data_IF_459597606275
#
_entry.id   IF_459597606275
#
_cell.length_a   1.000
_cell.length_b   1.000
_cell.length_c   1.000
_cell.angle_alpha   90.00
_cell.angle_beta   90.00
_cell.angle_gamma   90.00
#
_symmetry.space_group_name_H-M   'P 1'
#
loop_
_entity.id
_entity.type
_entity.pdbx_description
1 polymer ?
#
# COMPACT_ATOMS: atom_id res chain seq x y z
N UNK A 1 74.41 19.86 -10.34
CA UNK A 1 73.83 19.66 -9.15
C UNK A 1 72.52 20.69 -8.93
N UNK A 2 72.48 22.14 -9.12
CA UNK A 2 71.35 22.63 -8.72
C UNK A 2 70.14 22.57 -9.45
N UNK A 3 70.80 22.28 -10.67
CA UNK A 3 69.22 21.96 -11.74
C UNK A 3 68.57 21.00 -11.58
N UNK A 4 69.21 19.83 -10.99
CA UNK A 4 68.46 18.73 -10.62
C UNK A 4 67.45 18.37 -9.12
N UNK A 5 68.02 19.67 -8.32
CA UNK A 5 67.19 19.55 -7.47
C UNK A 5 66.01 20.62 -7.27
N UNK A 6 66.28 21.49 -8.53
CA UNK A 6 64.75 22.07 -8.58
C UNK A 6 63.64 21.33 -9.32
N UNK A 7 64.28 20.88 -10.24
CA UNK A 7 63.33 19.77 -10.83
C UNK A 7 62.50 18.39 -9.88
N UNK A 8 63.42 17.97 -8.74
CA UNK A 8 63.17 16.80 -7.46
C UNK A 8 61.93 17.75 -7.01
N UNK A 9 62.19 18.96 -6.86
CA UNK A 9 60.84 20.17 -6.12
C UNK A 9 59.83 20.06 -6.43
N UNK A 10 60.12 20.31 -7.81
CA UNK A 10 58.27 20.68 -8.87
C UNK A 10 57.86 19.61 -9.55
N UNK A 11 58.59 18.27 -9.22
CA UNK A 11 57.69 17.23 -9.39
C UNK A 11 57.33 16.48 -8.21
N UNK A 12 58.13 16.46 -6.37
CA UNK A 12 57.40 16.19 -5.32
C UNK A 12 56.02 17.43 -5.25
N UNK A 13 55.84 18.58 -5.64
CA UNK A 13 54.98 19.42 -5.71
C UNK A 13 53.86 19.04 -6.36
N UNK A 14 54.10 18.70 -7.99
CA UNK A 14 53.00 18.09 -8.27
C UNK A 14 52.43 16.87 -8.15
N UNK A 15 53.08 15.80 -7.21
CA UNK A 15 52.65 14.95 -6.80
C UNK A 15 51.71 15.31 -5.56
N UNK A 16 52.20 16.17 -4.67
CA UNK A 16 51.19 16.02 -3.47
C UNK A 16 50.15 17.22 -4.00
N UNK A 17 50.09 18.16 -5.31
CA UNK A 17 49.07 18.37 -5.55
C UNK A 17 48.30 17.77 -6.00
N UNK A 18 48.83 17.11 -7.26
CA UNK A 18 47.81 15.51 -7.67
C UNK A 18 46.97 14.90 -6.19
N UNK A 19 47.90 14.32 -5.17
CA UNK A 19 47.31 13.85 -4.38
C UNK A 19 45.93 15.17 -3.33
N UNK A 20 46.55 15.91 -3.63
CA UNK A 20 45.67 16.43 -2.81
C UNK A 20 43.80 17.08 -3.49
N UNK A 21 44.33 17.19 -4.86
CA UNK A 21 43.17 17.40 -6.27
C UNK A 21 42.81 15.68 -5.92
N UNK A 22 43.03 14.29 -5.78
CA UNK A 22 42.60 13.59 -5.92
C UNK A 22 41.82 13.02 -4.52
N UNK A 23 42.12 13.66 -3.47
CA UNK A 23 41.90 13.75 -2.10
C UNK A 23 40.67 14.16 -1.77
N UNK A 24 40.37 15.59 -2.57
CA UNK A 24 39.39 16.13 -2.90
C UNK A 24 38.15 15.88 -3.80
N UNK A 25 38.27 15.00 -4.61
CA UNK A 25 37.24 15.14 -6.03
C UNK A 25 36.02 13.87 -5.18
N UNK A 26 36.58 13.34 -4.62
CA UNK A 26 34.98 12.33 -3.55
C UNK A 26 34.58 12.96 -2.22
N UNK A 27 34.78 14.33 -2.21
CA UNK A 27 33.83 14.76 -0.96
C UNK A 27 32.12 15.55 -1.36
N UNK A 28 31.70 14.24 -2.51
CA UNK A 28 30.12 14.50 -2.56
C UNK A 28 29.83 13.97 -1.09
N UNK A 29 29.11 14.98 -0.38
CA UNK A 29 28.53 14.53 0.63
C UNK A 29 27.76 13.28 0.58
N UNK A 30 27.59 12.45 1.07
CA UNK A 30 26.39 11.05 0.64
C UNK A 30 25.72 11.83 1.09
N UNK A 31 24.74 12.37 0.04
CA UNK A 31 23.61 12.90 0.03
C UNK A 31 22.70 11.69 1.31
N UNK A 32 22.65 12.18 2.22
CA UNK A 32 21.41 11.10 3.13
C UNK A 32 20.56 11.48 2.23
N UNK A 33 20.23 9.79 2.50
CA UNK A 33 18.89 9.74 1.52
C UNK A 33 18.03 10.16 1.96
N UNK A 34 17.27 11.01 1.91
CA UNK A 34 15.81 10.93 2.65
C UNK A 34 15.26 10.63 2.19
N UNK A 35 15.33 9.25 3.12
CA UNK A 35 14.82 8.22 2.95
C UNK A 35 13.01 8.51 3.77
N UNK A 36 12.45 9.12 3.22
CA UNK A 36 11.20 9.46 3.12
C UNK A 36 10.39 8.17 4.00
N UNK A 37 10.54 8.66 5.44
CA UNK A 37 10.13 7.85 6.68
C UNK A 37 8.39 7.39 6.42
N UNK A 38 7.96 8.38 6.29
CA UNK A 38 6.34 8.31 5.62
C UNK A 38 5.45 8.32 4.64
N UNK A 39 6.21 7.71 3.57
CA UNK A 39 5.79 7.09 2.50
C UNK A 39 5.19 5.75 2.95
N UNK A 40 4.19 5.48 2.39
CA UNK A 40 3.23 3.81 2.73
C UNK A 40 4.16 2.65 2.17
N UNK A 41 4.91 2.58 0.85
CA UNK A 41 5.64 2.04 0.22
C UNK A 41 6.72 1.13 1.54
N UNK A 42 7.44 2.52 1.91
CA UNK A 42 8.41 2.12 3.16
C UNK A 42 7.57 1.87 4.42
N UNK A 43 6.45 2.24 4.97
CA UNK A 43 6.21 1.70 6.42
C UNK A 43 5.51 0.02 6.01
N UNK A 44 5.18 -0.43 4.47
CA UNK A 44 4.81 -1.78 4.19
C UNK A 44 6.17 -2.97 4.21
N UNK A 45 7.91 -2.15 3.90
CA UNK A 45 8.97 -3.16 3.80
C UNK A 45 9.23 -2.99 5.13
N UNK A 46 9.18 -1.93 6.38
CA UNK A 46 9.51 -1.92 7.55
C UNK A 46 8.60 -3.03 7.99
N UNK A 47 7.00 -3.05 8.18
CA UNK A 47 6.69 -3.88 8.54
C UNK A 47 6.75 -5.68 8.23
N UNK A 48 7.18 -5.79 6.90
CA UNK A 48 7.13 -6.65 6.55
C UNK A 48 8.81 -7.66 7.26
N UNK A 49 9.98 -6.46 7.30
CA UNK A 49 10.85 -6.61 7.73
C UNK A 49 11.18 -7.43 9.04
N UNK A 50 10.14 -6.10 9.73
CA UNK A 50 9.58 -6.86 11.47
C UNK A 50 9.39 -7.67 11.36
N UNK A 51 8.50 -8.32 10.97
CA UNK A 51 7.80 -9.80 10.74
C UNK A 51 8.66 -10.75 10.30
N UNK A 52 9.22 -10.83 9.36
CA UNK A 52 10.82 -11.48 9.12
C UNK A 52 11.81 -11.76 10.30
N UNK A 53 11.85 -10.74 10.90
CA UNK A 53 13.30 -10.50 11.75
C UNK A 53 12.74 -11.53 13.35
N UNK A 54 11.35 -11.18 13.46
CA UNK A 54 10.89 -11.79 14.81
C UNK A 54 10.91 -13.28 14.36
N UNK A 55 10.47 -13.78 12.89
CA UNK A 55 10.27 -15.43 12.25
C UNK A 55 11.65 -16.01 11.90
N UNK A 56 12.63 -15.34 12.00
CA UNK A 56 14.34 -15.83 11.61
C UNK A 56 14.85 -15.55 13.07
N UNK A 57 14.54 -14.69 14.02
CA UNK A 57 15.34 -14.80 15.34
C UNK A 57 15.31 -15.82 16.00
N UNK A 58 16.62 -16.40 16.13
CA UNK A 58 16.87 -17.74 16.90
C UNK A 58 16.55 -16.79 18.89
N UNK A 59 15.75 -17.81 19.47
CA UNK A 59 15.62 -17.74 20.87
C UNK A 59 16.85 -18.01 21.70
N UNK A 60 17.13 -19.34 20.88
CA UNK A 60 18.43 -20.24 22.07
C UNK A 60 19.68 -19.00 22.36
N UNK A 61 19.83 -17.67 21.09
CA UNK A 61 21.40 -17.31 21.18
C UNK A 61 20.63 -15.78 22.29
N UNK A 62 19.99 -16.08 22.40
CA UNK A 62 19.16 -14.81 23.68
C UNK A 62 19.61 -14.69 25.07
N UNK A 63 20.29 -15.83 25.38
CA UNK A 63 20.75 -16.25 26.86
C UNK A 63 19.41 -15.68 28.12
N UNK A 64 17.78 -15.78 27.41
CA UNK A 64 17.14 -15.97 28.41
C UNK A 64 16.77 -16.87 29.38
N UNK A 65 16.06 -16.19 30.51
CA UNK A 65 15.12 -17.20 31.07
C UNK A 65 14.46 -18.11 30.29
N UNK A 66 13.75 -19.49 30.83
CA UNK A 66 13.18 -20.42 30.68
C UNK A 66 11.88 -20.05 30.38
N UNK A 67 11.13 -18.83 31.16
CA UNK A 67 9.99 -18.48 30.71
C UNK A 67 9.48 -17.59 30.34
N UNK A 68 10.71 -16.65 30.02
CA UNK A 68 11.13 -15.84 28.35
C UNK A 68 10.65 -16.20 27.03
N UNK A 69 12.01 -17.40 27.31
CA UNK A 69 12.45 -17.87 26.36
C UNK A 69 10.88 -18.84 25.61
N UNK A 70 9.96 -19.39 26.67
CA UNK A 70 8.50 -19.89 26.04
C UNK A 70 7.76 -18.76 25.55
N UNK A 71 7.33 -17.82 25.95
CA UNK A 71 7.02 -16.73 25.93
C UNK A 71 6.87 -16.32 24.44
N UNK A 72 8.75 -15.95 24.03
CA UNK A 72 8.55 -15.41 22.27
C UNK A 72 8.52 -16.81 21.73
N UNK A 73 8.71 -18.16 22.18
CA UNK A 73 8.09 -19.14 21.40
C UNK A 73 6.75 -18.91 20.98
N UNK A 74 5.94 -18.97 21.89
CA UNK A 74 4.50 -19.03 21.67
C UNK A 74 4.67 -17.70 21.03
N UNK A 75 5.20 -16.51 21.50
CA UNK A 75 4.59 -15.16 20.49
C UNK A 75 4.77 -15.22 19.10
N UNK A 76 6.04 -15.96 18.61
CA UNK A 76 6.48 -16.61 17.02
C UNK A 76 5.99 -17.42 16.36
N UNK A 77 5.43 -18.33 17.15
CA UNK A 77 4.43 -19.82 16.39
C UNK A 77 3.16 -19.26 16.16
N UNK A 78 2.56 -18.04 17.03
CA UNK A 78 0.99 -17.45 17.01
C UNK A 78 1.46 -16.38 15.87
N UNK A 79 2.33 -15.77 15.47
CA UNK A 79 2.45 -14.86 14.33
C UNK A 79 2.75 -15.85 13.05
N UNK A 80 3.82 -16.89 13.11
CA UNK A 80 3.67 -17.97 11.99
C UNK A 80 2.41 -18.72 11.71
N UNK A 81 1.47 -18.66 12.34
CA UNK A 81 0.22 -19.30 12.25
C UNK A 81 -0.82 -18.27 11.93
N UNK A 82 -0.94 -17.10 12.18
CA UNK A 82 -1.72 -15.95 12.20
C UNK A 82 -1.09 -15.89 10.47
N UNK A 83 0.16 -15.40 9.91
CA UNK A 83 0.89 -14.62 8.48
C UNK A 83 0.06 -15.71 7.72
N UNK A 84 -0.05 -17.06 7.59
CA UNK A 84 -0.38 -18.50 7.17
C UNK A 84 -1.90 -18.23 6.58
N UNK A 85 -2.53 -18.08 7.85
CA UNK A 85 -4.24 -18.53 7.93
C UNK A 85 -5.13 -16.80 7.51
N UNK A 86 -4.65 -15.99 7.57
CA UNK A 86 -4.92 -14.61 6.95
C UNK A 86 -5.44 -14.71 5.78
N UNK A 87 -4.22 -15.42 5.08
CA UNK A 87 -4.82 -15.85 3.52
C UNK A 87 -5.55 -16.30 2.86
N UNK A 88 -5.96 -17.29 3.59
CA UNK A 88 -7.32 -18.06 3.43
C UNK A 88 -8.57 -17.70 3.83
N UNK A 89 -8.79 -16.65 4.61
CA UNK A 89 -10.05 -15.71 4.83
C UNK A 89 -9.92 -15.74 6.16
N UNK A 90 -9.16 -16.34 7.02
CA UNK A 90 -9.77 -16.26 8.98
C UNK A 90 -9.39 -15.10 9.29
N UNK A 91 -10.57 -14.50 9.09
CA UNK A 91 -11.06 -12.97 9.68
C UNK A 91 -9.95 -12.45 11.24
N UNK A 92 -10.05 -13.58 12.11
CA UNK A 92 -9.99 -13.35 13.58
C UNK A 92 -8.27 -13.24 12.95
N UNK A 93 -7.41 -14.30 12.27
CA UNK A 93 -6.36 -14.03 12.05
C UNK A 93 -6.01 -12.51 11.29
N UNK A 94 -6.94 -12.21 10.72
CA UNK A 94 -6.47 -11.04 9.58
C UNK A 94 -6.24 -9.96 10.64
N UNK A 95 -7.35 -10.25 11.62
CA UNK A 95 -7.24 -8.76 12.75
C UNK A 95 -6.27 -9.07 13.45
N UNK A 96 -5.71 -10.01 14.14
CA UNK A 96 -4.71 -9.98 14.78
C UNK A 96 -3.22 -9.92 14.37
N UNK A 97 -2.93 -9.75 12.94
CA UNK A 97 -1.91 -9.38 12.28
C UNK A 97 -1.96 -8.01 11.93
N UNK A 98 -3.31 -6.98 11.44
CA UNK A 98 -3.73 -5.74 12.13
C UNK A 98 -3.56 -4.99 13.27
N UNK A 99 -3.63 -5.73 14.26
CA UNK A 99 -3.57 -5.18 15.54
C UNK A 99 -2.19 -5.42 15.84
N UNK A 100 -1.30 -6.21 15.18
CA UNK A 100 0.26 -5.93 15.42
C UNK A 100 0.89 -5.29 14.36
N UNK A 101 0.16 -5.17 13.13
CA UNK A 101 0.80 -4.48 12.59
C UNK A 101 0.87 -2.60 12.92
N UNK A 102 -0.30 -2.38 13.78
CA UNK A 102 -0.72 -1.25 14.61
C UNK A 102 0.50 -0.58 15.84
N UNK A 103 1.04 -1.67 16.58
CA UNK A 103 1.77 -2.48 17.05
C UNK A 103 3.25 -1.69 16.99
N UNK A 104 3.37 -2.14 15.73
CA UNK A 104 4.78 -2.01 15.18
C UNK A 104 4.80 -0.39 14.57
N UNK A 105 3.56 0.54 14.22
CA UNK A 105 3.55 1.32 14.18
C UNK A 105 3.68 2.29 14.68
N UNK A 106 3.13 2.25 15.97
CA UNK A 106 2.89 2.71 17.01
C UNK A 106 4.82 2.67 18.00
N UNK A 107 5.02 1.08 18.21
CA UNK A 107 6.28 1.48 18.71
C UNK A 107 7.58 1.78 18.06
N UNK A 108 7.86 0.95 17.16
CA UNK A 108 8.82 0.74 16.38
C UNK A 108 9.30 2.08 15.24
N UNK A 109 7.97 2.81 14.67
CA UNK A 109 7.89 3.69 13.81
C UNK A 109 7.74 4.80 14.13
N UNK A 110 7.24 5.19 15.42
CA UNK A 110 6.63 6.20 16.07
C UNK A 110 5.70 7.17 15.86
N UNK A 111 4.56 6.19 14.84
CA UNK A 111 3.20 7.06 14.27
C UNK A 111 2.55 7.52 15.56
N UNK A 112 2.14 9.12 14.85
CA UNK A 112 1.38 9.77 15.85
C UNK A 112 0.36 10.45 15.47
N UNK A 113 -0.41 10.91 16.17
CA UNK A 113 -1.41 12.14 15.57
C UNK A 113 -0.89 13.05 15.05
N UNK A 114 -0.01 14.14 15.49
CA UNK A 114 1.06 15.12 14.88
C UNK A 114 1.42 14.44 13.46
N UNK A 115 1.88 13.42 13.16
CA UNK A 115 2.63 12.58 11.87
C UNK A 115 2.08 12.03 11.01
N UNK A 116 0.86 11.42 11.35
CA UNK A 116 -0.29 10.12 10.94
C UNK A 116 -0.63 11.03 9.28
N UNK A 117 -1.11 12.27 9.46
CA UNK A 117 -1.37 12.78 8.31
C UNK A 117 -0.25 13.17 7.65
N UNK A 118 0.77 12.88 7.35
CA UNK A 118 2.07 13.15 6.49
C UNK A 118 1.70 11.89 5.60
N UNK A 119 1.48 11.10 6.12
CA UNK A 119 1.20 9.82 5.55
C UNK A 119 -0.05 9.60 4.55
N UNK A 120 -1.10 9.44 5.03
CA UNK A 120 -1.99 10.23 4.61
C UNK A 120 -2.78 11.14 5.12
N UNK A 121 -3.30 12.79 4.13
CA UNK A 121 -3.28 13.65 4.25
C UNK A 121 -5.41 13.25 4.90
N UNK A 122 -5.41 12.76 5.92
CA UNK A 122 -6.65 12.80 6.77
C UNK A 122 -7.17 13.96 6.97
N UNK A 123 -6.75 15.22 7.34
CA UNK A 123 -7.27 16.42 7.88
C UNK A 123 -7.60 17.49 6.16
N UNK A 124 -6.76 17.07 5.58
CA UNK A 124 -6.32 17.81 4.21
C UNK A 124 -7.71 17.33 3.01
N UNK A 125 -8.99 17.51 2.85
CA UNK A 125 -10.00 16.88 1.87
C UNK A 125 -9.74 16.51 0.40
N UNK A 126 -8.88 17.84 -0.01
CA UNK A 126 -8.33 17.82 -1.42
C UNK A 126 -7.53 16.87 -1.77
N UNK A 127 -6.50 16.97 -0.90
CA UNK A 127 -5.13 16.04 -0.95
C UNK A 127 -5.50 14.40 -0.82
N UNK A 128 -6.28 13.92 -0.19
CA UNK A 128 -6.62 12.64 -0.35
C UNK A 128 -7.48 11.96 -1.97
N UNK A 129 -6.33 11.36 -2.27
CA UNK A 129 -7.15 10.22 -3.33
C UNK A 129 -8.25 9.57 -3.11
N UNK A 130 -9.21 9.25 -4.57
CA UNK A 130 -10.86 8.56 -4.39
C UNK A 130 -10.80 7.66 -4.06
N UNK A 131 -9.38 6.40 -3.85
CA UNK A 131 -8.90 5.23 -2.94
C UNK A 131 -9.16 5.65 -1.72
N UNK A 132 -8.39 6.61 -1.22
CA UNK A 132 -8.05 6.57 0.23
C UNK A 132 -9.58 7.52 0.70
N UNK A 133 -10.55 8.17 0.06
CA UNK A 133 -11.66 8.47 0.61
C UNK A 133 -12.69 7.24 0.59
N UNK A 134 -12.67 6.52 -0.46
CA UNK A 134 -13.26 5.72 -0.13
C UNK A 134 -13.13 4.38 0.81
N UNK A 135 -11.91 3.87 1.12
CA UNK A 135 -10.80 3.40 2.35
C UNK A 135 -11.59 4.01 3.65
N UNK A 136 -11.61 5.51 3.55
CA UNK A 136 -12.28 5.64 5.42
C UNK A 136 -13.79 6.00 5.45
N UNK A 137 -14.36 6.21 4.19
CA UNK A 137 -15.46 5.67 4.04
C UNK A 137 -16.37 4.29 4.07
N UNK A 138 -15.51 3.28 3.68
CA UNK A 138 -15.96 1.97 3.75
C UNK A 138 -15.78 1.87 5.58
N UNK A 139 -14.72 2.17 6.48
CA UNK A 139 -14.60 2.25 7.59
C UNK A 139 -14.97 2.67 8.45
N UNK A 140 -16.05 3.90 8.23
CA UNK A 140 -16.38 4.41 8.66
C UNK A 140 -17.94 3.82 8.76
N UNK A 141 -18.47 3.34 7.72
CA UNK A 141 -19.78 2.48 7.66
C UNK A 141 -19.11 0.90 8.32
N UNK A 142 -18.44 0.52 8.20
CA UNK A 142 -18.21 -0.88 8.30
C UNK A 142 -18.01 -0.38 10.22
N UNK A 143 -17.44 0.16 10.71
CA UNK A 143 -17.72 0.74 12.60
C UNK A 143 -19.66 0.47 12.76
N UNK A 144 -20.40 1.41 11.93
CA UNK A 144 -21.77 0.87 12.37
C UNK A 144 -22.73 -0.23 11.63
N UNK A 145 -21.65 -0.39 10.83
CA UNK A 145 -22.60 -1.68 10.00
C UNK A 145 -21.75 -2.85 9.57
N UNK A 146 -20.78 -2.69 10.17
CA UNK A 146 -20.12 -4.37 9.81
C UNK A 146 -19.89 -4.20 8.74
N UNK A 147 -19.70 -5.63 8.12
CA UNK A 147 -19.71 -6.81 6.98
C UNK A 147 -21.10 -6.04 6.26
N UNK A 148 -21.94 -5.29 6.45
CA UNK A 148 -22.58 -4.74 5.44
C UNK A 148 -22.61 -3.46 5.34
N UNK A 149 -21.31 -2.71 5.49
CA UNK A 149 -20.99 -1.87 5.54
C UNK A 149 -21.21 -1.03 3.71
N UNK A 150 -20.40 -1.70 2.94
CA UNK A 150 -20.89 -1.81 1.48
C UNK A 150 -21.80 -1.85 1.08
N UNK A 151 -22.73 -2.81 1.38
CA UNK A 151 -24.20 -2.97 1.11
C UNK A 151 -25.19 -1.54 1.54
N UNK A 152 -25.13 -0.98 2.63
CA UNK A 152 -25.64 0.31 3.58
C UNK A 152 -24.82 1.36 2.45
N UNK A 153 -23.66 1.59 2.19
CA UNK A 153 -23.26 2.54 1.15
C UNK A 153 -23.52 2.58 0.02
N UNK A 154 -24.02 1.48 -0.87
CA UNK A 154 -24.43 1.49 -2.18
C UNK A 154 -25.75 1.50 -2.30
N UNK A 155 -26.62 0.87 -0.98
CA UNK A 155 -28.47 1.33 -0.85
C UNK A 155 -28.42 3.10 -0.32
N UNK A 156 -28.13 3.49 0.40
CA UNK A 156 -28.00 4.84 0.94
C UNK A 156 -28.13 5.89 0.10
N UNK A 157 -26.99 6.03 -0.86
CA UNK A 157 -26.51 6.25 -2.12
C UNK A 157 -26.85 6.56 -3.39
N UNK A 158 -27.91 5.31 -3.54
CA UNK A 158 -28.40 4.65 -4.65
C UNK A 158 -27.09 4.38 -5.90
N UNK A 159 -26.00 4.18 -5.54
CA UNK A 159 -24.33 3.89 -6.37
C UNK A 159 -24.74 2.77 -7.58
N UNK A 160 -25.42 1.61 -7.28
CA UNK A 160 -25.73 0.76 -8.24
C UNK A 160 -26.68 0.97 -9.12
N UNK A 161 -27.53 2.21 -9.28
CA UNK A 161 -28.54 2.24 -10.27
C UNK A 161 -28.12 2.57 -11.71
N UNK A 162 -29.07 2.12 -13.00
CA UNK A 162 -28.80 2.07 -14.03
C UNK A 162 -28.26 3.44 -14.55
N UNK A 163 -27.13 3.50 -14.95
CA UNK A 163 -26.56 4.85 -15.60
C UNK A 163 -26.53 4.80 -17.26
N UNK A 164 -27.17 5.75 -17.56
CA UNK A 164 -27.44 5.45 -19.17
C UNK A 164 -26.47 6.46 -19.83
N UNK A 165 -25.78 6.27 -21.03
CA UNK A 165 -25.03 6.76 -21.94
C UNK A 165 -25.01 6.43 -23.50
N UNK A 166 -26.24 7.31 -24.31
CA UNK A 166 -27.02 6.76 -25.28
C UNK A 166 -27.61 5.33 -24.89
N UNK A 167 -27.63 4.21 -26.12
CA UNK A 167 -28.87 3.65 -25.97
C UNK A 167 -28.40 2.27 -24.82
N UNK A 168 -27.24 2.20 -24.66
CA UNK A 168 -26.62 1.18 -23.47
C UNK A 168 -26.68 1.69 -22.20
N UNK A 169 -27.09 0.84 -21.47
CA UNK A 169 -27.08 1.57 -19.88
C UNK A 169 -26.03 0.00 -18.97
N UNK A 170 -25.25 1.26 -18.19
CA UNK A 170 -24.27 0.29 -17.49
C UNK A 170 -24.39 0.82 -15.86
N UNK A 171 -23.26 -0.17 -15.07
CA UNK A 171 -23.59 0.35 -13.25
C UNK A 171 -22.05 0.52 -13.53
N UNK A 172 -21.56 1.93 -12.59
CA UNK A 172 -20.41 2.07 -12.81
C UNK A 172 -20.70 2.88 -11.11
N UNK A 173 -19.80 2.86 -10.29
CA UNK A 173 -19.63 3.64 -9.22
C UNK A 173 -18.43 5.12 -9.27
N UNK A 174 -18.54 6.10 -9.98
CA UNK A 174 -17.41 7.42 -10.29
C UNK A 174 -16.70 7.56 -9.37
N UNK A 175 -15.47 8.12 -9.60
CA UNK A 175 -14.67 9.15 -8.43
C UNK A 175 -15.49 10.22 -7.88
N UNK A 176 -16.49 10.64 -8.57
CA UNK A 176 -17.14 12.27 -8.01
C UNK A 176 -18.03 11.46 -6.96
N UNK A 177 -18.68 10.43 -7.11
CA UNK A 177 -20.29 10.01 -6.25
C UNK A 177 -19.32 9.65 -5.21
N UNK A 178 -18.04 9.17 -5.12
CA UNK A 178 -17.21 8.69 -3.71
C UNK A 178 -16.60 10.11 -3.22
N UNK A 179 -16.23 11.40 -3.62
CA UNK A 179 -15.84 12.43 -3.71
C UNK A 179 -16.89 13.07 -2.72
N UNK A 180 -18.39 13.15 -3.36
CA UNK A 180 -19.36 13.82 -3.00
C UNK A 180 -19.64 13.21 -1.64
N UNK A 181 -19.62 12.03 -1.51
CA UNK A 181 -19.99 11.18 0.01
C UNK A 181 -19.48 10.92 1.45
N UNK A 182 -18.50 11.40 0.78
CA UNK A 182 -16.89 11.79 1.43
C UNK A 182 -17.02 12.93 2.04
N UNK A 183 -17.48 13.80 1.09
CA UNK A 183 -17.64 15.40 2.26
C UNK A 183 -18.96 16.04 2.72
N UNK A 184 -19.67 14.98 2.28
CA UNK A 184 -20.96 14.68 3.15
C UNK A 184 -20.79 13.71 4.80
N UNK A 185 -20.61 12.52 5.04
CA UNK A 185 -20.54 11.84 5.49
C UNK A 185 -18.80 12.38 6.76
N UNK A 186 -18.20 12.41 5.86
CA UNK A 186 -16.79 12.68 7.07
C UNK A 186 -16.46 13.82 7.53
N UNK A 187 -16.41 13.65 9.18
CA UNK A 187 -16.43 14.79 9.64
C UNK A 187 -15.45 13.88 11.00
N UNK A 188 -14.46 14.59 10.92
CA UNK A 188 -13.37 14.85 12.33
C UNK A 188 -12.93 13.34 12.45
N UNK A 189 -12.18 12.43 12.33
CA UNK A 189 -11.65 11.24 12.18
C UNK A 189 -10.78 11.27 13.27
N UNK A 190 -10.53 10.28 14.50
CA UNK A 190 -9.90 10.13 15.74
C UNK A 190 -8.85 9.46 15.56
N UNK A 191 -7.41 10.17 16.34
CA UNK A 191 -6.42 9.00 15.80
C UNK A 191 -6.10 7.96 15.81
N UNK A 192 -7.19 7.20 16.28
CA UNK A 192 -7.91 5.82 16.50
C UNK A 192 -8.33 5.22 15.14
N UNK A 193 -9.26 6.00 14.82
CA UNK A 193 -9.89 5.46 13.18
C UNK A 193 -8.73 6.01 11.76
N UNK A 194 -7.84 6.62 11.84
CA UNK A 194 -6.33 7.06 11.35
C UNK A 194 -5.69 6.06 11.26
N UNK A 195 -5.24 5.45 12.46
CA UNK A 195 -4.57 4.06 12.82
C UNK A 195 -5.28 2.99 12.17
N UNK A 196 -6.09 2.56 11.91
CA UNK A 196 -7.27 1.36 11.81
C UNK A 196 -6.91 1.75 9.87
N UNK A 197 -7.27 2.81 9.54
CA UNK A 197 -7.49 2.99 8.51
C UNK A 197 -6.15 3.15 7.57
N UNK A 198 -4.82 3.37 8.60
CA UNK A 198 -3.68 3.36 7.82
C UNK A 198 -2.73 1.65 8.26
N UNK A 199 -3.45 0.80 9.11
CA UNK A 199 -3.02 -0.56 9.37
C UNK A 199 -3.54 -1.46 8.08
N UNK A 200 -5.07 -0.64 8.34
CA UNK A 200 -5.67 -1.82 6.54
C UNK A 200 -5.11 -1.71 5.58
N UNK A 201 -4.84 -0.38 5.11
CA UNK A 201 -4.16 0.09 3.85
C UNK A 201 -2.29 -0.57 3.91
N UNK A 202 -1.65 -0.78 5.16
CA UNK A 202 -0.36 -1.22 5.10
C UNK A 202 -0.49 -3.10 5.10
N UNK A 203 -1.95 -3.22 5.55
CA UNK A 203 -1.97 -4.78 5.50
C UNK A 203 -2.57 -5.36 4.34
N UNK A 204 -3.39 -4.89 3.22
CA UNK A 204 -3.52 -4.96 1.98
C UNK A 204 -2.67 -4.82 0.91
N UNK A 205 -1.56 -4.33 1.16
CA UNK A 205 -0.62 -3.99 0.19
C UNK A 205 0.74 -5.33 0.54
N UNK A 206 0.74 -5.80 1.67
CA UNK A 206 1.79 -6.86 2.40
C UNK A 206 1.10 -8.19 2.09
N UNK A 207 -0.28 -8.48 2.67
CA UNK A 207 -0.72 -9.92 3.19
C UNK A 207 -1.60 -9.86 2.42
N UNK A 208 -2.65 -9.08 2.43
CA UNK A 208 -4.33 -8.86 1.89
C UNK A 208 -4.14 -8.93 0.25
N UNK A 209 -5.07 -8.84 0.13
CA UNK A 209 -5.40 -9.01 -1.08
C UNK A 209 -5.49 -7.77 -2.29
N UNK A 210 -4.96 -6.48 -2.10
CA UNK A 210 -5.17 -5.25 -2.46
C UNK A 210 -5.84 -4.49 -1.88
N UNK A 211 -6.18 -3.61 -3.12
CA UNK A 211 -7.19 -2.91 -3.08
C UNK A 211 -9.19 -3.58 -2.79
N UNK A 212 -8.90 -4.33 -3.06
CA UNK A 212 -10.14 -5.53 -3.25
C UNK A 212 -10.13 -6.18 -1.60
N UNK A 213 -9.53 -6.00 -0.82
CA UNK A 213 -9.34 -6.86 1.09
C UNK A 213 -9.90 -6.54 1.52
N UNK A 214 -10.56 -5.31 1.50
CA UNK A 214 -11.90 -5.22 2.85
C UNK A 214 -13.31 -5.24 2.01
N UNK A 215 -13.13 -5.28 0.43
CA UNK A 215 -14.24 -5.11 -0.03
C UNK A 215 -14.80 -6.87 -0.27
N UNK A 216 -13.84 -7.66 -0.71
CA UNK A 216 -13.78 -9.02 -0.34
C UNK A 216 -14.41 -9.53 0.64
N UNK A 217 -14.24 -8.88 1.69
CA UNK A 217 -14.92 -9.21 3.35
C UNK A 217 -16.33 -8.65 3.49
N UNK A 218 -16.87 -8.05 2.50
CA UNK A 218 -18.27 -7.35 2.27
C UNK A 218 -19.10 -8.61 2.10
N UNK A 219 -20.66 -8.23 2.74
CA UNK A 219 -21.59 -9.02 1.78
C UNK A 219 -22.25 -8.39 0.84
N UNK A 220 -20.99 -8.83 0.00
CA UNK A 220 -21.33 -9.12 -1.47
C UNK A 220 -21.24 -10.17 -2.45
N UNK A 221 -21.49 -10.46 -3.91
CA UNK A 221 -21.78 -11.61 -4.34
C UNK A 221 -20.53 -12.05 -5.20
N UNK A 222 -19.98 -10.68 -5.47
CA UNK A 222 -18.73 -11.23 -5.54
C UNK A 222 -17.58 -9.97 -6.07
N UNK A 223 -16.45 -10.18 -6.36
CA UNK A 223 -15.28 -8.96 -6.81
C UNK A 223 -14.42 -9.59 -8.48
N UNK A 224 -14.57 -8.79 -8.99
CA UNK A 224 -13.65 -9.40 -10.16
C UNK A 224 -12.60 -7.82 -10.70
N UNK A 225 -10.99 -8.58 -10.85
CA UNK A 225 -10.46 -7.87 -10.85
C UNK A 225 -9.61 -7.98 -12.13
N UNK A 226 -8.96 -7.00 -12.63
CA UNK A 226 -8.26 -7.65 -14.05
C UNK A 226 -8.73 -7.95 -15.35
N UNK A 227 -10.72 -8.07 -15.47
CA UNK A 227 -10.93 -8.33 -16.82
C UNK A 227 -11.37 -7.46 -17.69
N UNK A 228 -11.17 -6.32 -17.38
CA UNK A 228 -11.25 -5.32 -18.86
C UNK A 228 -10.18 -4.58 -18.56
N UNK A 229 -9.62 -4.10 -19.71
CA UNK A 229 -8.16 -3.38 -19.86
C UNK A 229 -7.58 -4.66 -21.23
N UNK A 230 -6.40 -3.73 -21.25
CA UNK A 230 -5.38 -4.42 -22.36
C UNK A 230 -4.25 -5.02 -21.21
N UNK A 231 -3.77 -6.01 -21.48
CA UNK A 231 -2.89 -6.33 -20.85
C UNK A 231 -1.28 -5.83 -21.24
N UNK A 232 -0.63 -5.51 -20.23
CA UNK A 232 1.11 -4.48 -20.01
C UNK A 232 1.51 -5.32 -21.07
N UNK A 233 1.65 -6.30 -21.50
CA UNK A 233 2.47 -6.85 -22.46
C UNK A 233 2.40 -6.95 -23.66
N UNK A 234 1.20 -6.39 -23.86
CA UNK A 234 0.61 -6.08 -25.46
C UNK A 234 1.18 -4.67 -25.84
N UNK A 235 1.64 -3.87 -25.33
CA UNK A 235 1.59 -2.84 -25.65
C UNK A 235 3.15 -2.76 -26.38
N UNK A 236 3.88 -3.68 -26.05
CA UNK A 236 5.56 -3.65 -26.11
C UNK A 236 5.48 -4.32 -27.75
N UNK A 237 4.71 -4.39 -27.94
CA UNK A 237 4.34 -5.47 -29.55
C UNK A 237 3.85 -4.57 -30.71
N UNK A 238 2.93 -3.12 -30.75
CA UNK A 238 2.63 -2.75 -31.66
C UNK A 238 2.63 -0.72 -31.32
N UNK A 239 3.99 -0.65 -31.73
CA UNK A 239 4.09 0.57 -32.19
C UNK A 239 4.06 0.67 -33.79
N UNK A 240 2.87 1.80 -34.04
CA UNK A 240 2.98 2.35 -35.07
C UNK A 240 1.76 2.72 -35.28
N UNK A 241 0.20 2.20 -35.55
CA UNK A 241 -0.79 2.94 -35.84
C UNK A 241 -1.88 2.93 -34.32
N UNK A 242 -2.42 3.92 -34.60
CA UNK A 242 -3.63 4.37 -33.82
C UNK A 242 -3.89 5.46 -32.96
N UNK A 243 -3.94 6.18 -33.84
CA UNK A 243 -5.05 7.75 -33.56
C UNK A 243 -6.54 7.81 -33.44
N UNK A 244 -7.15 6.07 -33.00
CA UNK A 244 -8.46 6.14 -33.06
C UNK A 244 -8.86 5.58 -32.11
N UNK A 245 -8.15 5.65 -30.83
CA UNK A 245 -8.72 4.44 -29.31
C UNK A 245 -8.08 5.74 -28.21
N UNK A 246 -8.70 6.68 -28.42
CA UNK A 246 -8.58 7.60 -27.39
C UNK A 246 -9.51 6.66 -26.14
N UNK A 247 -10.51 5.97 -26.37
CA UNK A 247 -11.82 5.38 -25.27
C UNK A 247 -11.23 4.37 -24.29
N UNK A 248 -10.27 3.91 -24.31
CA UNK A 248 -9.72 2.56 -23.50
C UNK A 248 -8.46 2.12 -23.41
N UNK A 249 -7.44 3.30 -22.93
CA UNK A 249 -5.79 2.90 -22.29
C UNK A 249 -6.12 2.58 -20.73
N UNK A 250 -7.21 1.43 -20.17
CA UNK A 250 -7.21 1.24 -18.81
C UNK A 250 -6.46 0.29 -18.95
N UNK A 251 -5.52 -0.21 -18.11
CA UNK A 251 -4.91 -1.40 -17.77
C UNK A 251 -5.34 -2.33 -17.59
N UNK A 252 -5.00 -3.59 -17.81
CA UNK A 252 -6.19 -4.73 -17.31
C UNK A 252 -5.71 -4.71 -15.34
N UNK A 253 -4.46 -3.97 -15.02
CA UNK A 253 -4.51 -3.83 -13.50
C UNK A 253 -6.20 -2.53 -12.78
N UNK A 254 -5.99 -1.60 -13.49
CA UNK A 254 -6.84 -0.67 -13.31
C UNK A 254 -8.21 -0.93 -12.98
N UNK A 255 -8.77 -2.56 -13.34
CA UNK A 255 -10.34 -2.79 -13.78
C UNK A 255 -10.78 -3.25 -12.16
N UNK A 256 -11.30 -2.64 -11.67
CA UNK A 256 -12.04 -3.16 -10.57
C UNK A 256 -13.33 -3.30 -10.77
N UNK A 257 -14.78 -4.33 -10.08
CA UNK A 257 -15.60 -4.53 -10.64
C UNK A 257 -16.05 -5.44 -8.90
N UNK A 258 -17.60 -5.29 -8.85
CA UNK A 258 -18.15 -6.18 -7.75
C UNK A 258 -19.62 -6.08 -8.24
N UNK A 259 -20.27 -7.65 -7.56
CA UNK A 259 -21.06 -8.74 -8.25
C UNK A 259 -22.07 -7.61 -7.20
N UNK A 260 -23.13 -7.54 -7.31
CA UNK A 260 -24.18 -6.74 -6.05
C UNK A 260 -25.46 -6.95 -6.67
N UNK A 261 -26.33 -7.99 -5.81
CA UNK A 261 -27.70 -7.59 -5.99
C UNK A 261 -27.97 -8.05 -7.75
N UNK A 262 -27.35 -9.10 -7.95
CA UNK A 262 -27.18 -9.27 -9.63
C UNK A 262 -27.14 -8.48 -10.68
N UNK A 263 -26.48 -7.29 -10.07
CA UNK A 263 -25.67 -6.02 -10.76
C UNK A 263 -23.91 -6.38 -10.97
N UNK A 264 -23.65 -6.28 -12.07
CA UNK A 264 -22.10 -6.07 -12.07
C UNK A 264 -21.56 -4.29 -11.92
N UNK A 265 -21.09 -3.75 -11.14
CA UNK A 265 -20.83 -2.69 -11.00
C UNK A 265 -19.08 -1.94 -10.85
N UNK A 266 -19.08 -1.45 -12.11
CA UNK A 266 -17.46 -1.33 -12.19
C UNK A 266 -16.97 -0.40 -10.95
N UNK A 267 -16.34 -0.25 -10.47
CA UNK A 267 -15.83 0.79 -9.62
C UNK A 267 -14.23 1.41 -10.18
N UNK A 268 -14.69 2.41 -10.63
CA UNK A 268 -13.82 3.37 -11.71
C UNK A 268 -12.80 4.49 -11.45
N UNK A 269 -12.49 4.50 -9.82
CA UNK A 269 -11.73 5.40 -9.22
C UNK A 269 -10.48 4.24 -8.35
N UNK A 270 -11.16 2.77 -8.75
CA UNK A 270 -10.40 2.15 -7.73
C UNK A 270 -9.46 1.00 -8.41
N UNK A 271 -7.84 0.79 -8.38
CA UNK A 271 -7.36 -0.22 -9.35
C UNK A 271 -6.20 -0.65 -8.57
N UNK A 272 -5.33 -1.95 -9.05
CA UNK A 272 -4.35 -2.37 -8.20
C UNK A 272 -2.99 -1.60 -8.35
N UNK A 273 -2.75 -0.37 -9.28
CA UNK A 273 -1.80 0.40 -9.62
C UNK A 273 -0.40 -0.43 -10.33
N UNK A 274 -0.66 -1.54 -10.46
CA UNK A 274 0.35 -1.93 -11.33
C UNK A 274 0.09 -3.79 -11.34
N UNK A 275 1.01 -4.16 -12.38
CA UNK A 275 0.73 -5.21 -13.35
C UNK A 275 1.31 -6.43 -11.75
N UNK A 276 2.22 -6.39 -11.26
CA UNK A 276 2.88 -6.68 -9.85
C UNK A 276 2.22 -7.20 -9.25
N UNK A 277 1.23 -5.94 -8.75
CA UNK A 277 0.55 -6.18 -7.29
C UNK A 277 -0.73 -6.71 -7.90
N UNK A 278 -1.60 -6.90 -8.88
CA UNK A 278 -1.67 -8.06 -9.62
C UNK A 278 -1.99 -9.01 -9.66
N UNK A 279 -0.74 -9.76 -9.95
CA UNK A 279 0.30 -10.73 -9.96
C UNK A 279 0.19 -10.95 -8.39
N UNK A 280 0.84 -10.60 -7.60
CA UNK A 280 0.57 -10.80 -6.60
C UNK A 280 -0.68 -11.51 -5.86
N UNK A 281 -1.62 -10.44 -5.82
CA UNK A 281 -3.10 -10.81 -5.27
C UNK A 281 -3.57 -12.14 -6.08
N UNK A 282 -3.60 -12.12 -7.29
CA UNK A 282 -3.82 -13.22 -7.96
C UNK A 282 -3.11 -15.11 -7.12
N UNK A 283 -1.59 -15.12 -7.08
CA UNK A 283 -0.78 -15.93 -6.30
C UNK A 283 -1.50 -15.92 -5.06
N UNK A 284 -1.54 -15.08 -4.56
CA UNK A 284 -2.05 -15.53 -2.87
C UNK A 284 -3.94 -16.15 -2.65
N UNK A 285 -4.90 -15.56 -3.77
CA UNK A 285 -5.83 -16.25 -3.90
C UNK A 285 -5.89 -17.68 -4.49
N UNK A 286 -4.78 -17.96 -5.77
CA UNK A 286 -4.70 -19.29 -5.58
C UNK A 286 -4.40 -20.05 -5.21
N UNK A 287 -3.53 -19.69 -4.13
CA UNK A 287 -2.68 -20.48 -2.81
C UNK A 287 -3.39 -21.47 -2.02
#
# INVERSE_FOLDING_TARGET
MIFNLIIIVIISGMTLSGLYFTGKRDSCIPDEIYTDHYHIPYLVNEVKNTFESILNKNIADLNLNKAETIKRDKIKSLIRKNLRSCSYGDIGAKEYVKDYIKEILLKNLGIKEENIDRIIPFTNRSLLTPQDKFEILLYIFKKQYKYDALTMLINTYHLADLKKEGEEGFYEITKEEIEEIYDFECHNLLFTDKLEVLAQRIYQLYKGFGVIDEIRDMKIDGVSGGISGIPFDFYTYQSDDFNSIELRKLNAYDSVWIFYQGKTAHLSFLGFGSQNELVRVCKNIYR
#
